data_IF_279775955409
#
_entry.id   IF_279775955409
#
_cell.length_a   1.000
_cell.length_b   1.000
_cell.length_c   1.000
_cell.angle_alpha   90.00
_cell.angle_beta   90.00
_cell.angle_gamma   90.00
#
_symmetry.space_group_name_H-M   'P 1'
#
loop_
_entity.id
_entity.type
_entity.pdbx_description
1 polymer ?
#
# COMPACT_ATOMS: atom_id res chain seq x y z
N UNK A 1 11.05 12.88 -4.04
CA UNK A 1 10.36 12.87 -2.88
C UNK A 1 9.47 14.03 -3.10
N UNK A 2 8.30 13.62 -2.70
CA UNK A 2 7.30 14.86 -2.13
C UNK A 2 5.74 14.92 -3.65
N UNK A 3 5.83 13.37 -4.55
CA UNK A 3 5.10 12.93 -4.76
C UNK A 3 3.73 12.24 -4.45
N UNK A 4 2.84 13.06 -4.78
CA UNK A 4 1.28 11.85 -4.31
C UNK A 4 0.98 11.01 -5.04
N UNK A 5 1.26 9.24 -4.61
CA UNK A 5 0.75 8.39 -5.35
C UNK A 5 -0.54 8.00 -5.34
N UNK A 6 -1.41 8.25 -5.94
CA UNK A 6 -3.20 7.73 -6.20
C UNK A 6 -2.94 6.41 -7.03
N UNK A 7 -3.58 5.55 -6.24
CA UNK A 7 -3.90 4.29 -6.81
C UNK A 7 -5.44 3.94 -6.82
N UNK A 8 -6.15 4.46 -8.05
CA UNK A 8 -7.21 3.72 -8.52
C UNK A 8 -7.34 2.27 -8.28
N UNK A 9 -8.44 2.21 -7.65
CA UNK A 9 -8.50 0.59 -7.11
C UNK A 9 -10.20 0.01 -7.94
N UNK A 10 -9.97 -0.99 -8.35
CA UNK A 10 -11.94 -1.70 -8.66
C UNK A 10 -11.41 -3.26 -8.74
N UNK A 11 -11.16 -3.39 -7.44
CA UNK A 11 -10.90 -5.00 -6.73
C UNK A 11 -11.52 -5.26 -5.86
N UNK A 12 -12.99 -5.54 -6.05
CA UNK A 12 -13.98 -5.85 -5.60
C UNK A 12 -13.38 -6.75 -4.61
N UNK A 13 -13.76 -7.36 -3.23
CA UNK A 13 -12.85 -8.49 -2.59
C UNK A 13 -11.86 -8.79 -2.23
N UNK A 14 -10.84 -7.69 -2.88
CA UNK A 14 -9.10 -7.68 -2.41
C UNK A 14 -8.68 -6.12 -2.04
N UNK A 15 -9.29 -6.51 -0.71
CA UNK A 15 -8.87 -5.09 0.10
C UNK A 15 -7.19 -5.28 -0.17
N UNK A 16 -6.67 -3.65 -0.68
CA UNK A 16 -5.38 -3.53 -1.16
C UNK A 16 -4.75 -2.67 0.01
N UNK A 17 -3.74 -3.37 1.03
CA UNK A 17 -2.98 -2.23 1.48
C UNK A 17 -1.69 -2.00 1.31
N UNK A 18 -1.04 -0.72 1.66
CA UNK A 18 0.25 -0.05 1.45
C UNK A 18 1.07 -0.58 2.92
N UNK A 19 2.22 -1.36 2.73
CA UNK A 19 2.73 -2.02 4.22
C UNK A 19 4.46 -1.25 4.18
N UNK A 20 4.64 -1.33 5.08
CA UNK A 20 6.32 -1.03 5.06
C UNK A 20 7.57 -2.52 4.70
N UNK A 21 6.85 -3.56 5.17
CA UNK A 21 7.89 -4.57 4.98
C UNK A 21 6.79 -5.68 4.45
N UNK A 22 7.66 -6.45 3.94
CA UNK A 22 6.65 -7.88 3.04
C UNK A 22 6.81 -8.86 4.00
N UNK A 23 6.10 -9.48 5.12
CA UNK A 23 5.76 -9.95 6.04
C UNK A 23 4.41 -11.43 5.53
N UNK A 24 4.06 -11.02 4.62
CA UNK A 24 3.11 -11.93 3.95
C UNK A 24 1.42 -11.82 4.60
N UNK A 25 1.56 -10.77 5.28
CA UNK A 25 0.57 -10.21 6.22
C UNK A 25 0.20 -8.49 6.02
N UNK A 26 -0.69 -8.41 6.65
CA UNK A 26 -1.34 -6.80 7.09
C UNK A 26 -1.82 -6.46 8.35
N UNK A 27 -0.67 -6.34 9.27
CA UNK A 27 -0.69 -5.87 10.55
C UNK A 27 -0.63 -4.85 10.90
N UNK A 28 -1.53 -4.66 11.88
CA UNK A 28 -1.32 -2.76 12.48
C UNK A 28 0.05 -2.11 12.61
N UNK A 29 1.13 -2.70 12.89
CA UNK A 29 2.17 -2.11 13.05
C UNK A 29 3.42 -2.07 11.83
N UNK A 30 2.73 -2.94 10.85
CA UNK A 30 3.21 -2.82 9.44
C UNK A 30 2.76 -1.81 8.33
N UNK A 31 1.88 -1.10 8.65
CA UNK A 31 0.73 -0.47 8.03
C UNK A 31 1.62 0.86 7.65
N UNK A 32 2.18 1.55 6.32
CA UNK A 32 2.24 2.75 6.38
C UNK A 32 1.53 3.65 6.59
N UNK A 33 2.18 4.78 7.57
CA UNK A 33 1.73 5.91 8.31
C UNK A 33 0.98 7.14 6.60
N UNK A 34 0.00 7.70 7.23
CA UNK A 34 -0.76 8.73 6.50
C UNK A 34 -1.23 8.43 4.69
N UNK A 35 -1.39 7.00 4.74
CA UNK A 35 -2.21 6.52 3.14
C UNK A 35 -3.73 6.58 3.64
N UNK A 36 -4.93 7.42 2.70
CA UNK A 36 -5.74 7.48 3.11
C UNK A 36 -6.37 6.22 2.44
N UNK A 37 -7.55 5.93 3.22
CA UNK A 37 -8.32 4.99 2.15
C UNK A 37 -7.75 3.69 2.28
N UNK A 38 -6.55 3.46 2.96
CA UNK A 38 -5.56 2.31 3.39
C UNK A 38 -6.79 1.02 3.41
N UNK A 39 -6.50 0.06 3.06
CA UNK A 39 -7.32 -1.74 2.98
C UNK A 39 -8.73 -1.17 2.08
N UNK A 40 -8.93 -0.27 0.97
CA UNK A 40 -10.17 -0.34 0.23
C UNK A 40 -9.98 -1.31 -1.13
N UNK A 41 -11.41 -1.79 -1.35
CA UNK A 41 -11.15 -2.50 -2.50
C UNK A 41 -11.60 -1.84 -3.80
N UNK A 42 -12.26 -0.30 -3.15
CA UNK A 42 -12.44 0.52 -4.53
C UNK A 42 -12.34 1.51 -4.39
N UNK A 43 -11.94 2.28 -5.36
CA UNK A 43 -12.09 3.84 -4.71
C UNK A 43 -10.44 4.01 -4.88
N UNK A 44 -10.07 5.61 -4.51
CA UNK A 44 -8.80 5.95 -5.00
C UNK A 44 -7.99 5.61 -3.46
N UNK A 45 -6.89 5.17 -3.51
CA UNK A 45 -5.75 5.27 -1.92
C UNK A 45 -4.53 6.38 -2.59
N UNK A 46 -4.21 7.08 -1.55
CA UNK A 46 -3.95 8.49 -1.49
C UNK A 46 -2.75 8.14 -0.83
N UNK A 47 -1.57 8.53 -1.46
CA UNK A 47 -0.12 8.17 0.03
C UNK A 47 0.58 9.43 -0.89
N UNK A 48 1.92 9.88 -0.34
CA UNK A 48 2.84 10.95 -0.37
C UNK A 48 3.72 10.54 0.66
N UNK A 49 5.06 9.59 -0.22
CA UNK A 49 6.04 9.24 0.56
C UNK A 49 6.68 10.41 1.03
N UNK A 50 7.48 10.07 2.28
CA UNK A 50 8.12 11.17 2.95
C UNK A 50 9.75 10.72 2.97
N UNK A 51 10.27 9.45 3.08
CA UNK A 51 11.15 9.41 2.58
C UNK A 51 11.63 8.11 1.13
N UNK A 52 12.80 8.20 1.14
CA UNK A 52 13.60 7.16 -0.28
C UNK A 52 13.39 5.69 0.47
N UNK A 53 13.24 4.62 -0.38
CA UNK A 53 13.27 3.44 0.33
C UNK A 53 12.11 2.02 -0.31
N UNK A 54 11.96 1.11 0.05
CA UNK A 54 11.28 0.10 -0.62
C UNK A 54 10.39 -0.39 0.53
N UNK A 55 8.40 -0.15 -0.51
CA UNK A 55 7.50 -0.40 0.27
C UNK A 55 7.13 -1.67 -0.58
N UNK A 56 5.44 -1.55 -0.10
CA UNK A 56 4.60 -3.05 -1.05
C UNK A 56 3.26 -2.19 -0.45
N UNK A 57 2.75 -2.48 -1.68
CA UNK A 57 1.51 -3.78 -1.65
C UNK A 57 1.25 -5.17 -1.19
N UNK A 58 -0.13 -5.51 0.04
CA UNK A 58 -0.47 -6.37 -0.08
C UNK A 58 -1.98 -6.58 -0.36
N UNK A 59 -2.64 -7.65 -0.70
CA UNK A 59 -4.18 -7.82 -0.03
C UNK A 59 -4.25 -8.87 1.04
N UNK A 60 -5.16 -8.29 1.76
CA UNK A 60 -5.28 -8.52 2.83
C UNK A 60 -5.90 -10.49 2.93
N UNK A 61 -6.54 -10.75 2.02
CA UNK A 61 -6.75 -12.32 1.76
C UNK A 61 -6.11 -13.08 1.13
N UNK A 62 -5.43 -12.54 0.21
CA UNK A 62 -4.12 -12.74 -1.23
C UNK A 62 -3.10 -12.96 -0.82
N UNK A 63 -2.07 -13.43 -0.21
CA UNK A 63 -0.47 -12.62 0.29
C UNK A 63 0.41 -13.06 -1.17
N UNK A 64 0.04 -13.78 -2.25
CA UNK A 64 0.60 -13.81 -3.45
C UNK A 64 0.43 -12.30 -4.43
N UNK A 65 -0.99 -11.46 -3.73
CA UNK A 65 -0.94 -9.88 -4.70
C UNK A 65 -0.23 -9.29 -4.04
N UNK A 66 1.51 -9.41 -3.91
CA UNK A 66 2.06 -8.72 -3.29
C UNK A 66 2.94 -8.01 -4.46
N UNK A 67 3.14 -6.68 -4.45
CA UNK A 67 4.19 -5.55 -5.35
C UNK A 67 4.63 -4.97 -4.47
N UNK A 68 6.03 -4.64 -4.98
CA UNK A 68 7.04 -3.78 -4.62
C UNK A 68 6.95 -2.44 -5.14
N UNK A 69 7.08 -1.39 -4.27
CA UNK A 69 6.62 -0.01 -4.55
C UNK A 69 8.40 0.79 -3.98
N UNK A 70 8.97 1.03 -5.07
CA UNK A 70 10.65 1.96 -5.28
C UNK A 70 10.33 3.13 -4.69
N UNK A 71 10.67 4.01 -3.93
CA UNK A 71 10.56 5.12 -3.84
C UNK A 71 12.08 6.24 -4.23
N UNK A 72 12.55 6.67 -5.37
CA UNK A 72 13.99 6.95 -5.01
C UNK A 72 13.90 8.61 -5.35
N UNK A 73 14.65 9.31 -4.18
CA UNK A 73 14.95 10.80 -4.73
C UNK A 73 14.35 11.25 -6.17
#
# INVERSE_FOLDING_TARGET
MGDTLNFNLNSPGHPFYLIKVSNGGTDSNNLIDGVTNNGASSGTISWTPSEAGTYYYICEYHPSMLGTITITE
#
